data_IF_564171473147
#
_entry.id   IF_564171473147
#
_cell.length_a   1.000
_cell.length_b   1.000
_cell.length_c   1.000
_cell.angle_alpha   90.00
_cell.angle_beta   90.00
_cell.angle_gamma   90.00
#
_symmetry.space_group_name_H-M   'P 1'
#
loop_
_entity.id
_entity.type
_entity.pdbx_description
1 polymer ?
#
# COMPACT_ATOMS: atom_id res chain seq x y z
N UNK A 1 -5.59 -14.61 -13.80
CA UNK A 1 -6.44 -16.05 -13.93
C UNK A 1 -6.61 -17.05 -12.70
N UNK A 2 -7.48 -17.50 -12.32
CA UNK A 2 -6.85 -18.70 -11.12
C UNK A 2 -7.75 -19.82 -12.04
N UNK A 3 -7.59 -21.12 -11.50
CA UNK A 3 -7.91 -22.06 -12.36
C UNK A 3 -9.29 -22.74 -11.86
N UNK A 4 -9.74 -22.25 -10.65
CA UNK A 4 -11.19 -22.42 -9.77
C UNK A 4 -10.99 -23.71 -8.90
N UNK A 5 -10.23 -24.91 -9.79
CA UNK A 5 -10.20 -26.12 -8.89
C UNK A 5 -9.24 -26.79 -7.93
N UNK A 6 -8.16 -26.00 -7.57
CA UNK A 6 -7.18 -26.61 -7.06
C UNK A 6 -7.68 -25.96 -5.22
N UNK A 7 -7.19 -26.64 -3.90
CA UNK A 7 -7.34 -26.37 -3.02
C UNK A 7 -6.95 -24.42 -2.84
N UNK A 8 -6.34 -23.80 -2.78
CA UNK A 8 -6.17 -22.88 -2.60
C UNK A 8 -7.81 -22.12 -3.45
N UNK A 9 -8.07 -22.35 -4.73
CA UNK A 9 -9.53 -21.78 -5.48
C UNK A 9 -10.85 -22.27 -4.44
N UNK A 10 -10.65 -23.46 -4.18
CA UNK A 10 -12.16 -24.09 -3.51
C UNK A 10 -12.08 -23.21 -1.82
N UNK A 11 -10.87 -22.78 -1.91
CA UNK A 11 -10.95 -22.36 0.09
C UNK A 11 -11.08 -20.29 -0.35
N UNK A 12 -11.30 -20.18 -1.67
CA UNK A 12 -11.48 -18.60 -1.96
C UNK A 12 -10.22 -18.08 -1.83
N UNK A 13 -8.98 -18.04 -1.76
CA UNK A 13 -7.85 -18.16 -1.59
C UNK A 13 -7.18 -18.22 -2.83
N UNK A 14 -8.32 -17.28 -4.32
CA UNK A 14 -7.55 -17.79 -5.61
C UNK A 14 -6.26 -16.71 -6.04
N UNK A 15 -5.37 -16.04 -5.41
CA UNK A 15 -4.36 -15.02 -5.26
C UNK A 15 -3.10 -16.30 -5.13
N UNK A 16 -3.06 -17.68 -4.27
CA UNK A 16 -2.42 -19.04 -4.01
C UNK A 16 -2.86 -19.95 -4.89
N UNK A 17 -3.32 -19.45 -6.07
CA UNK A 17 -3.78 -20.99 -6.87
C UNK A 17 -2.50 -21.34 -7.91
N UNK A 18 -2.36 -22.99 -7.61
CA UNK A 18 -0.77 -23.54 -8.16
C UNK A 18 -0.59 -22.82 -9.67
N UNK A 19 -1.50 -22.59 -10.44
CA UNK A 19 -1.64 -22.66 -11.89
C UNK A 19 -2.47 -20.75 -12.76
N UNK A 20 -1.86 -20.16 -11.40
CA UNK A 20 -2.57 -18.53 -11.92
C UNK A 20 -1.47 -18.25 -13.04
N UNK A 21 -2.55 -17.58 -13.48
CA UNK A 21 -2.28 -16.56 -14.82
C UNK A 21 -2.23 -15.28 -14.69
N UNK A 22 -0.94 -14.15 -14.80
CA UNK A 22 -1.38 -13.16 -14.46
C UNK A 22 -1.09 -12.23 -15.99
N UNK A 23 -1.82 -11.53 -16.43
CA UNK A 23 -1.75 -10.23 -17.39
C UNK A 23 -0.19 -9.90 -17.22
N UNK A 24 0.37 -9.33 -18.34
CA UNK A 24 1.82 -8.84 -18.49
C UNK A 24 2.60 -9.69 -17.76
N UNK A 25 2.72 -10.76 -17.29
CA UNK A 25 3.55 -11.70 -16.65
C UNK A 25 3.43 -13.41 -17.40
N UNK A 26 2.77 -13.92 -17.48
CA UNK A 26 2.45 -15.03 -18.25
C UNK A 26 1.79 -15.26 -18.92
N UNK A 27 1.14 -14.32 -19.26
CA UNK A 27 0.48 -13.58 -20.63
C UNK A 27 1.01 -12.57 -21.00
N UNK A 28 0.41 -11.94 -22.35
CA UNK A 28 0.49 -10.87 -22.85
C UNK A 28 -0.39 -9.64 -22.33
N UNK A 29 0.72 -8.32 -21.97
CA UNK A 29 -0.17 -7.57 -21.38
C UNK A 29 -1.02 -6.32 -21.52
N UNK A 30 -1.16 -5.27 -20.93
CA UNK A 30 -2.55 -4.58 -21.36
C UNK A 30 -1.65 -3.03 -21.78
N UNK A 31 -0.74 -3.32 -22.15
CA UNK A 31 0.39 -1.99 -22.97
C UNK A 31 0.08 -2.05 -24.46
N UNK A 32 -1.08 -1.90 -25.07
CA UNK A 32 -1.33 -2.36 -26.25
C UNK A 32 -2.73 -1.82 -26.48
N UNK A 33 -3.27 -1.31 -27.54
CA UNK A 33 -4.73 -0.85 -28.20
C UNK A 33 -6.15 -2.02 -27.69
N UNK A 34 -5.76 -3.12 -27.97
CA UNK A 34 -6.80 -4.33 -27.65
C UNK A 34 -5.94 -5.24 -26.54
N UNK A 35 -6.74 -5.84 -25.62
CA UNK A 35 -6.51 -6.82 -24.85
C UNK A 35 -7.76 -7.70 -24.40
N UNK A 36 -7.27 -8.60 -24.65
CA UNK A 36 -8.57 -9.80 -24.45
C UNK A 36 -8.69 -10.82 -23.10
N UNK A 37 -9.71 -10.16 -22.37
CA UNK A 37 -9.62 -11.20 -20.77
C UNK A 37 -11.11 -11.41 -20.50
N UNK A 38 -11.10 -12.53 -20.10
CA UNK A 38 -12.30 -12.91 -19.42
C UNK A 38 -13.26 -12.14 -18.61
N UNK A 39 -14.52 -11.95 -19.15
CA UNK A 39 -15.36 -11.13 -18.09
C UNK A 39 -15.68 -11.19 -16.72
N UNK A 40 -15.49 -12.65 -16.10
CA UNK A 40 -15.85 -12.44 -15.21
C UNK A 40 -14.01 -12.21 -13.86
N UNK A 41 -12.82 -11.31 -14.60
CA UNK A 41 -12.06 -11.24 -13.93
C UNK A 41 -12.02 -9.43 -14.30
N UNK A 42 -12.94 -9.18 -15.06
CA UNK A 42 -13.28 -7.74 -15.40
C UNK A 42 -14.42 -6.86 -14.12
N UNK A 43 -14.00 -5.92 -13.24
CA UNK A 43 -14.75 -5.09 -12.99
C UNK A 43 -15.76 -3.75 -12.86
N UNK A 44 -16.75 -3.49 -13.83
CA UNK A 44 -17.08 -2.16 -14.15
C UNK A 44 -16.52 -0.69 -13.54
N UNK A 45 -15.72 0.29 -13.81
CA UNK A 45 -15.66 1.01 -13.64
C UNK A 45 -16.51 2.71 -13.79
N UNK A 46 -16.80 3.15 -12.53
CA UNK A 46 -18.20 4.20 -12.73
C UNK A 46 -17.74 5.54 -13.56
N UNK A 47 -18.39 6.19 -14.72
CA UNK A 47 -17.87 7.27 -15.69
C UNK A 47 -17.38 7.84 -14.56
N UNK A 48 -17.59 8.36 -13.48
CA UNK A 48 -17.59 9.70 -12.46
C UNK A 48 -16.26 9.95 -12.32
N UNK A 49 -15.61 8.41 -12.31
CA UNK A 49 -13.91 8.00 -11.64
C UNK A 49 -13.11 8.28 -12.90
N UNK A 50 -12.34 9.25 -13.37
CA UNK A 50 -11.65 9.59 -14.24
C UNK A 50 -10.88 8.24 -14.60
N UNK A 51 -9.95 8.39 -16.09
CA UNK A 51 -9.24 7.25 -16.18
C UNK A 51 -8.02 7.24 -15.32
N UNK A 52 -7.24 8.39 -15.46
CA UNK A 52 -6.18 8.35 -14.71
C UNK A 52 -6.32 7.55 -13.53
N UNK A 53 -7.20 7.85 -12.79
CA UNK A 53 -7.72 7.48 -11.16
C UNK A 53 -7.87 5.80 -11.25
N UNK A 54 -8.82 5.69 -12.51
CA UNK A 54 -9.11 3.98 -12.73
C UNK A 54 -7.89 3.47 -12.73
N UNK A 55 -6.74 3.85 -13.21
CA UNK A 55 -5.42 3.02 -13.55
C UNK A 55 -5.27 2.55 -12.29
N UNK A 56 -5.53 3.48 -11.18
CA UNK A 56 -4.73 2.97 -10.09
C UNK A 56 -5.28 2.31 -8.66
N UNK A 57 -7.09 2.19 -9.00
CA UNK A 57 -7.76 0.95 -7.83
C UNK A 57 -6.81 -0.47 -7.89
N UNK A 58 -6.74 -0.86 -8.93
CA UNK A 58 -5.99 -2.42 -8.85
C UNK A 58 -4.79 -2.61 -7.87
N UNK A 59 -3.95 -1.70 -7.94
CA UNK A 59 -2.87 -1.71 -6.74
C UNK A 59 -3.30 -0.99 -5.48
N UNK A 60 -4.47 -0.07 -5.64
CA UNK A 60 -4.76 0.43 -4.19
C UNK A 60 -5.70 -0.66 -3.40
N UNK A 61 -6.61 -1.18 -4.17
CA UNK A 61 -7.19 -2.80 -4.05
C UNK A 61 -6.11 -3.74 -3.33
N UNK A 62 -5.71 -3.86 -3.51
CA UNK A 62 -4.17 -4.70 -2.68
C UNK A 62 -4.26 -4.35 -1.46
N UNK A 63 -3.71 -2.61 -1.38
CA UNK A 63 -3.41 -2.28 -0.51
C UNK A 63 -4.50 -2.25 0.57
N UNK A 64 -5.32 -1.63 0.61
CA UNK A 64 -6.94 -1.54 1.10
C UNK A 64 -7.37 -2.63 1.70
N UNK A 65 -7.35 -3.99 1.10
CA UNK A 65 -7.09 -5.69 1.27
C UNK A 65 -6.68 -6.09 3.10
N UNK A 66 -4.98 -5.32 2.72
CA UNK A 66 -4.79 -5.75 3.99
C UNK A 66 -4.32 -4.98 4.80
N UNK A 67 -4.96 -3.66 5.02
CA UNK A 67 -4.55 -2.77 6.39
C UNK A 67 -5.99 -2.48 6.51
N UNK A 68 -7.27 -2.36 5.58
CA UNK A 68 -8.46 -2.11 6.36
C UNK A 68 -9.27 -2.89 6.73
N UNK A 69 -9.23 -4.32 7.03
CA UNK A 69 -9.71 -5.61 7.75
C UNK A 69 -9.06 -5.10 8.72
N UNK A 70 -7.85 -5.30 8.83
CA UNK A 70 -6.72 -5.40 10.42
C UNK A 70 -7.43 -4.20 11.46
N UNK A 71 -7.04 -2.52 11.30
CA UNK A 71 -7.71 -2.12 11.36
C UNK A 71 -9.17 -1.79 11.95
N UNK A 72 -10.30 -2.46 11.24
CA UNK A 72 -11.52 -2.84 11.70
C UNK A 72 -11.69 -3.29 12.86
N UNK A 73 -10.52 -4.75 12.60
CA UNK A 73 -10.79 -5.94 13.64
C UNK A 73 -10.40 -5.16 15.20
N UNK A 74 -9.04 -4.57 14.81
CA UNK A 74 -8.49 -4.02 15.57
C UNK A 74 -9.32 -2.93 16.61
N UNK A 75 -9.65 -2.05 15.94
CA UNK A 75 -9.97 -1.35 16.14
C UNK A 75 -9.31 0.30 16.36
N UNK A 76 -7.94 -0.02 15.57
CA UNK A 76 -6.90 0.61 15.48
C UNK A 76 -7.36 2.54 15.62
N UNK A 77 -6.68 3.03 16.48
CA UNK A 77 -6.54 4.54 16.16
C UNK A 77 -5.36 4.90 16.08
N UNK A 78 -4.00 4.37 16.24
CA UNK A 78 -3.40 5.14 15.65
C UNK A 78 -2.19 3.66 14.87
N UNK A 79 -2.39 4.32 13.92
CA UNK A 79 -1.38 3.81 12.46
C UNK A 79 -0.31 4.63 12.15
N UNK A 80 0.94 3.66 11.76
CA UNK A 80 1.86 4.20 11.30
C UNK A 80 2.41 3.53 10.27
N UNK A 81 2.88 4.18 9.09
CA UNK A 81 3.09 3.56 7.98
C UNK A 81 4.73 3.87 7.69
N UNK A 82 5.00 2.63 7.69
CA UNK A 82 7.34 3.37 7.62
C UNK A 82 6.95 3.14 5.97
N UNK A 83 7.53 4.01 5.20
CA UNK A 83 8.08 4.03 3.69
C UNK A 83 6.91 5.07 2.65
N UNK A 84 7.22 6.16 2.24
CA UNK A 84 6.83 7.32 2.09
C UNK A 84 6.40 7.17 0.48
N UNK A 85 6.74 5.81 -0.21
CA UNK A 85 6.26 5.46 -1.02
C UNK A 85 4.93 5.03 -1.78
N UNK A 86 4.91 4.86 -2.97
CA UNK A 86 3.27 4.59 -3.93
C UNK A 86 2.77 3.55 -2.57
N UNK A 87 3.03 2.75 -2.39
CA UNK A 87 2.47 1.43 -1.68
C UNK A 87 1.83 2.21 -0.07
N UNK A 88 2.98 3.23 0.69
CA UNK A 88 2.78 4.04 1.98
C UNK A 88 1.79 4.93 1.75
N UNK A 89 1.82 5.78 0.19
CA UNK A 89 0.25 6.63 0.33
C UNK A 89 -1.09 6.02 0.42
N UNK A 90 -0.94 4.45 -0.26
CA UNK A 90 -1.78 4.07 -0.58
C UNK A 90 -2.56 3.29 0.37
N UNK A 91 -1.56 2.99 1.67
CA UNK A 91 -2.20 2.50 2.88
C UNK A 91 -2.48 3.74 3.85
N UNK A 92 -2.20 5.22 3.94
CA UNK A 92 -2.68 6.52 4.04
C UNK A 92 -3.52 6.39 3.85
N UNK A 93 -4.41 6.50 2.62
CA UNK A 93 -5.14 6.95 1.85
C UNK A 93 -6.76 5.39 2.22
N UNK A 94 -5.88 4.00 2.42
CA UNK A 94 -6.79 3.45 2.71
C UNK A 94 -6.80 3.03 4.75
N UNK A 95 -5.86 4.18 5.27
CA UNK A 95 -6.57 3.69 6.84
C UNK A 95 -7.11 4.91 7.25
N UNK A 96 -7.11 6.28 6.71
CA UNK A 96 -8.21 7.51 6.38
C UNK A 96 -9.57 6.86 5.90
N UNK A 97 -9.78 6.42 5.00
CA UNK A 97 -11.11 5.62 4.81
C UNK A 97 -11.73 5.26 5.52
N UNK A 98 -11.12 4.31 6.03
CA UNK A 98 -11.64 3.50 7.38
C UNK A 98 -11.78 4.58 9.03
N UNK A 99 -11.67 5.41 8.66
CA UNK A 99 -11.55 6.45 9.83
C UNK A 99 -10.68 6.57 10.49
N UNK A 100 -9.51 5.90 10.67
CA UNK A 100 -8.69 6.64 11.32
C UNK A 100 -8.11 7.51 11.77
N UNK A 101 -8.18 7.88 13.65
CA UNK A 101 -8.10 8.94 13.96
C UNK A 101 -6.62 9.52 13.90
N UNK A 102 -5.64 8.65 14.30
CA UNK A 102 -4.25 9.03 13.70
C UNK A 102 -3.69 8.49 12.95
N UNK A 103 -2.92 8.81 11.72
CA UNK A 103 -2.16 8.36 10.74
C UNK A 103 -0.77 9.03 10.61
N UNK A 104 0.33 8.44 10.99
CA UNK A 104 1.56 8.78 10.84
C UNK A 104 2.43 8.29 9.73
N UNK A 105 2.67 8.82 9.00
CA UNK A 105 4.31 8.53 7.92
C UNK A 105 5.06 8.99 7.81
N UNK A 106 6.10 7.65 8.25
CA UNK A 106 7.69 7.48 8.56
C UNK A 106 8.51 7.11 6.48
N UNK A 107 9.29 8.68 6.56
CA UNK A 107 10.22 8.15 5.56
C UNK A 107 11.81 8.56 5.42
N UNK A 108 12.07 8.86 4.85
CA UNK A 108 13.46 9.46 4.85
C UNK A 108 13.81 10.97 4.57
N UNK A 109 14.81 11.52 4.76
CA UNK A 109 15.22 12.96 3.76
C UNK A 109 14.35 12.93 2.86
N UNK A 110 15.10 12.09 1.56
CA UNK A 110 14.36 12.22 0.23
C UNK A 110 12.79 12.64 0.47
N UNK A 111 12.36 12.59 1.08
CA UNK A 111 10.77 12.19 1.16
C UNK A 111 10.40 13.33 1.68
N UNK A 112 10.80 14.42 2.21
CA UNK A 112 10.98 15.86 2.90
C UNK A 112 10.21 16.85 1.89
N UNK A 113 10.42 16.84 0.92
CA UNK A 113 10.18 18.05 -0.10
C UNK A 113 9.33 18.05 -1.03
N UNK A 114 8.90 16.67 -1.55
CA UNK A 114 8.12 16.26 -2.30
C UNK A 114 6.99 14.79 -1.43
N UNK A 115 7.17 14.36 -1.31
CA UNK A 115 6.07 12.89 -0.49
C UNK A 115 5.35 13.09 0.92
N UNK A 116 6.00 13.87 1.59
CA UNK A 116 5.26 14.68 2.51
C UNK A 116 4.25 15.48 2.57
N UNK A 117 4.43 16.50 1.71
CA UNK A 117 3.63 16.92 1.51
C UNK A 117 2.40 16.75 0.55
N UNK A 118 2.85 15.58 -0.18
CA UNK A 118 1.53 14.81 -0.70
C UNK A 118 1.03 13.79 0.41
N UNK A 119 1.52 13.47 1.34
CA UNK A 119 1.15 12.60 2.37
C UNK A 119 0.06 13.54 3.40
N UNK A 120 0.36 15.01 3.75
CA UNK A 120 -0.35 15.54 4.32
C UNK A 120 -1.32 16.08 3.96
N UNK A 121 -1.24 16.43 2.55
CA UNK A 121 -2.82 16.49 1.24
C UNK A 121 -3.72 15.26 1.72
N UNK A 122 -3.51 14.24 1.91
CA UNK A 122 -4.00 12.93 1.77
C UNK A 122 -3.99 12.97 3.25
N UNK A 123 -4.21 13.68 4.16
CA UNK A 123 -4.67 13.37 5.67
C UNK A 123 -3.64 12.71 6.64
N UNK A 124 -2.25 12.34 6.27
CA UNK A 124 -1.35 12.07 7.51
C UNK A 124 -1.43 13.39 8.41
N UNK A 125 -1.87 12.73 9.62
CA UNK A 125 -1.77 13.58 10.98
C UNK A 125 -0.44 14.10 11.18
N UNK A 126 0.38 13.27 11.03
CA UNK A 126 2.29 13.71 11.11
C UNK A 126 2.61 12.72 9.86
N UNK A 127 4.32 13.43 9.54
CA UNK A 127 5.29 12.83 8.79
C UNK A 127 6.62 13.20 9.71
N UNK A 128 7.23 11.94 9.54
CA UNK A 128 8.31 11.67 10.14
C UNK A 128 9.60 11.36 9.34
N UNK A 129 11.21 12.06 9.49
CA UNK A 129 11.98 12.06 8.82
C UNK A 129 13.06 11.15 9.95
N UNK A 130 12.97 9.60 9.39
CA UNK A 130 13.84 8.53 10.41
C UNK A 130 15.23 8.77 10.37
N UNK A 131 15.86 9.04 9.87
CA UNK A 131 17.28 9.44 9.30
C UNK A 131 17.54 10.92 10.47
N UNK A 132 16.56 11.63 10.79
CA UNK A 132 16.97 12.98 11.53
C UNK A 132 16.59 13.18 12.74
N UNK A 133 15.21 12.14 13.33
CA UNK A 133 14.41 12.24 14.52
C UNK A 133 14.07 10.76 14.54
N UNK A 134 14.64 10.36 15.90
CA UNK A 134 14.24 8.81 16.44
C UNK A 134 12.72 8.69 16.10
N UNK A 135 12.14 7.64 15.11
CA UNK A 135 11.31 7.59 15.21
C UNK A 135 10.39 6.39 16.43
N UNK A 136 11.12 6.05 17.23
CA UNK A 136 10.13 5.72 18.32
C UNK A 136 9.71 6.43 19.46
N UNK A 137 11.07 8.05 19.73
CA UNK A 137 10.57 8.89 20.93
C UNK A 137 9.33 9.32 20.03
N UNK A 138 9.27 9.72 18.76
CA UNK A 138 8.62 10.93 17.92
C UNK A 138 6.92 10.27 18.09
N UNK A 139 7.07 8.98 18.11
CA UNK A 139 5.30 7.53 17.84
C UNK A 139 4.89 7.62 19.61
N UNK A 140 6.12 7.84 20.44
CA UNK A 140 5.59 7.68 21.88
C UNK A 140 5.01 9.37 22.24
N UNK A 141 5.58 10.17 21.83
CA UNK A 141 5.24 11.51 21.77
C UNK A 141 4.00 11.51 21.21
N UNK A 142 3.57 11.48 19.99
CA UNK A 142 2.42 11.99 19.30
C UNK A 142 1.05 10.53 19.82
N UNK A 143 1.27 9.61 20.55
CA UNK A 143 0.31 9.09 20.69
C UNK A 143 0.49 8.85 22.09
N UNK A 144 0.75 9.63 22.97
CA UNK A 144 1.04 9.98 24.73
C UNK A 144 0.95 8.61 25.52
N UNK A 145 2.30 8.14 24.89
CA UNK A 145 2.92 6.66 25.42
C UNK A 145 2.30 5.67 24.74
N UNK A 146 0.85 5.41 24.09
CA UNK A 146 0.53 4.80 23.91
C UNK A 146 0.73 3.58 22.85
N UNK A 147 1.55 3.83 21.64
CA UNK A 147 2.24 3.58 20.99
C UNK A 147 1.41 3.29 19.40
N UNK A 148 1.52 2.58 18.93
CA UNK A 148 1.33 1.87 17.31
C UNK A 148 0.22 0.90 17.37
N UNK A 149 -1.05 1.08 17.32
CA UNK A 149 -1.90 -0.22 16.69
C UNK A 149 -1.69 -1.01 15.90
N UNK A 150 -1.11 -0.59 14.67
CA UNK A 150 -1.27 -1.20 13.74
C UNK A 150 0.03 -0.28 12.70
N UNK A 151 1.14 -1.02 12.77
CA UNK A 151 2.51 -0.58 11.76
C UNK A 151 1.89 -1.57 10.32
N UNK A 152 1.99 -0.29 9.12
CA UNK A 152 2.15 -1.30 7.95
C UNK A 152 4.17 -0.65 7.42
N UNK A 153 4.48 -1.84 7.38
CA UNK A 153 5.82 -1.83 6.27
C UNK A 153 6.01 -1.67 4.71
N UNK A 154 6.19 -0.53 4.52
CA UNK A 154 5.87 -0.20 3.21
C UNK A 154 7.27 -0.06 2.67
N UNK A 155 8.34 0.01 3.66
CA UNK A 155 10.15 0.28 3.19
C UNK A 155 10.49 -1.14 2.58
N UNK A 156 10.34 -2.50 3.43
CA UNK A 156 11.39 -3.46 2.75
C UNK A 156 12.49 -3.29 3.57
N UNK A 157 12.61 -2.35 4.50
CA UNK A 157 14.42 -2.04 5.27
C UNK A 157 14.25 -2.86 6.30
N UNK A 158 15.09 -3.26 6.92
CA UNK A 158 15.65 -4.05 7.84
C UNK A 158 15.47 -2.84 8.89
N UNK A 159 15.47 -1.93 8.86
CA UNK A 159 15.81 -0.69 9.75
C UNK A 159 14.25 -0.09 9.90
N UNK A 160 13.80 -0.19 8.96
CA UNK A 160 11.85 0.46 8.96
C UNK A 160 11.24 -1.16 9.49
N UNK A 161 11.53 -2.28 9.51
CA UNK A 161 11.07 -3.26 10.03
C UNK A 161 11.12 -3.58 11.97
N UNK A 162 12.67 -2.94 12.06
CA UNK A 162 12.59 -2.84 12.93
C UNK A 162 12.11 -2.27 14.18
N UNK A 163 11.95 -0.99 13.46
CA UNK A 163 11.65 0.76 14.09
C UNK A 163 9.67 0.03 14.51
N UNK A 164 9.35 -0.31 13.34
CA UNK A 164 8.43 -0.75 13.49
C UNK A 164 7.65 -1.57 14.48
N UNK A 165 8.59 -3.11 14.72
CA UNK A 165 8.29 -3.66 15.89
C UNK A 165 8.51 -2.97 17.40
N UNK A 166 9.54 -1.86 17.24
CA UNK A 166 9.83 -1.25 18.78
C UNK A 166 8.62 -0.39 18.81
N UNK A 167 7.97 0.74 17.94
CA UNK A 167 6.68 1.08 18.00
C UNK A 167 5.54 0.78 18.26
N UNK A 168 5.22 -0.69 18.14
CA UNK A 168 3.70 -1.20 18.33
C UNK A 168 3.60 -1.60 19.94
N UNK A 169 1.99 -1.07 20.47
CA UNK A 169 2.09 -1.51 21.60
C UNK A 169 2.08 -2.65 21.96
N UNK A 170 1.81 -3.55 23.03
CA UNK A 170 1.32 -4.94 23.12
C UNK A 170 -0.47 -4.95 23.06
N UNK A 171 -0.09 -6.28 21.86
CA UNK A 171 -0.98 -6.57 21.23
C UNK A 171 -1.12 -5.95 19.86
N UNK A 172 -0.06 -4.94 19.67
CA UNK A 172 -0.08 -4.87 18.15
C UNK A 172 0.19 -5.28 16.80
N UNK A 173 -0.32 -5.07 15.30
CA UNK A 173 0.24 -6.08 14.14
C UNK A 173 1.23 -4.84 13.36
N UNK A 174 2.02 -5.51 13.35
CA UNK A 174 2.71 -5.46 11.93
C UNK A 174 1.97 -5.93 10.49
N UNK A 175 1.97 -5.07 9.61
CA UNK A 175 1.66 -5.59 8.32
C UNK A 175 2.70 -5.36 7.50
N UNK A 176 3.60 -6.47 7.05
CA UNK A 176 4.90 -6.93 6.57
C UNK A 176 4.63 -6.82 4.85
N UNK A 177 4.28 -5.74 3.84
CA UNK A 177 3.89 -5.49 2.65
C UNK A 177 6.11 -5.30 2.19
N UNK A 178 6.75 -4.62 2.56
CA UNK A 178 7.85 -4.59 1.89
C UNK A 178 8.61 -5.73 1.93
N UNK A 179 9.22 -5.56 0.50
CA UNK A 179 10.29 -7.03 0.52
C UNK A 179 11.56 -6.06 1.03
N UNK A 180 12.17 -7.38 1.53
CA UNK A 180 13.20 -7.16 2.34
C UNK A 180 14.87 -7.31 1.04
N UNK A 181 14.67 -8.13 0.15
CA UNK A 181 15.43 -8.80 -0.72
C UNK A 181 16.62 -9.38 0.00
N UNK A 182 16.81 -9.51 1.08
CA UNK A 182 17.56 -10.34 1.72
C UNK A 182 17.05 -12.01 2.28
N UNK A 183 17.74 -13.01 2.52
CA UNK A 183 17.06 -13.97 2.58
C UNK A 183 17.38 -14.36 3.95
N UNK A 184 17.08 -13.29 4.82
CA UNK A 184 16.98 -13.62 6.27
C UNK A 184 17.49 -11.88 6.66
N UNK A 185 16.40 -11.76 7.76
CA UNK A 185 16.58 -10.31 8.91
C UNK A 185 16.68 -10.95 10.50
N UNK A 186 17.62 -10.78 11.43
CA UNK A 186 17.55 -10.82 12.00
C UNK A 186 16.17 -10.27 12.96
N UNK A 187 15.96 -10.52 13.94
CA UNK A 187 14.76 -10.24 14.86
C UNK A 187 14.74 -10.44 16.41
N UNK A 188 14.46 -9.63 17.14
CA UNK A 188 14.15 -9.66 18.95
C UNK A 188 12.96 -10.52 18.74
N UNK A 189 13.26 -11.90 19.15
CA UNK A 189 12.15 -13.20 19.46
C UNK A 189 11.44 -13.29 20.77
N UNK A 190 12.14 -12.81 21.42
CA UNK A 190 11.69 -12.79 23.19
C UNK A 190 10.97 -11.02 23.04
N UNK A 191 11.36 -9.99 22.17
CA UNK A 191 10.34 -8.91 22.45
C UNK A 191 9.30 -8.80 21.71
N UNK A 192 9.37 -9.67 20.84
CA UNK A 192 7.89 -9.54 20.15
C UNK A 192 6.94 -10.77 20.60
N UNK A 193 7.44 -11.61 21.87
CA UNK A 193 6.80 -12.79 22.40
C UNK A 193 5.72 -11.93 23.19
N UNK A 194 6.91 -11.12 24.01
CA UNK A 194 6.81 -10.39 25.43
C UNK A 194 5.48 -9.33 24.84
N UNK A 195 5.75 -8.57 23.94
CA UNK A 195 4.93 -7.65 23.29
C UNK A 195 3.34 -8.18 22.99
N UNK A 196 3.59 -9.59 22.82
CA UNK A 196 2.19 -10.20 22.27
C UNK A 196 2.22 -9.40 20.76
N UNK A 197 2.90 -9.37 19.91
CA UNK A 197 2.56 -9.06 18.59
C UNK A 197 2.20 -9.80 17.59
N UNK A 198 1.34 -9.51 16.54
CA UNK A 198 1.01 -10.06 15.43
C UNK A 198 1.92 -9.80 14.06
N UNK A 199 2.15 -10.10 13.43
CA UNK A 199 2.39 -10.12 11.92
C UNK A 199 2.11 -10.55 11.31
N UNK A 200 1.60 -10.01 10.18
CA UNK A 200 0.80 -9.88 9.18
C UNK A 200 1.38 -10.01 8.37
N UNK A 201 2.12 -11.23 7.12
CA UNK A 201 2.06 -11.12 5.70
C UNK A 201 1.61 -10.92 4.75
N UNK A 202 1.64 -9.80 4.00
CA UNK A 202 1.43 -9.45 2.57
C UNK A 202 1.72 -9.46 1.32
N UNK A 203 1.14 -9.99 0.29
CA UNK A 203 2.11 -10.19 -0.85
C UNK A 203 0.81 -9.41 -1.89
N UNK A 204 -0.11 -10.46 -1.48
CA UNK A 204 -1.47 -10.02 -2.78
C UNK A 204 -2.72 -10.13 -2.05
N UNK A 205 -3.52 -9.21 -2.45
CA UNK A 205 -5.23 -9.58 -2.47
C UNK A 205 -5.96 -10.24 -2.81
N UNK A 206 -7.22 -10.58 -2.28
CA UNK A 206 -7.76 -11.16 -2.84
C UNK A 206 -8.95 -10.55 -3.56
N UNK A 207 -9.53 -10.47 -4.65
CA UNK A 207 -10.39 -9.54 -5.05
C UNK A 207 -11.49 -8.99 -4.89
N UNK A 208 -12.08 -9.57 -3.80
CA UNK A 208 -12.88 -9.44 -2.87
C UNK A 208 -13.09 -7.51 -2.56
N UNK A 209 -11.78 -7.07 -2.65
CA UNK A 209 -11.74 -5.59 -1.62
C UNK A 209 -11.69 -4.61 -3.12
N UNK A 210 -11.80 -4.73 -4.61
CA UNK A 210 -11.81 -3.99 -5.72
C UNK A 210 -12.74 -3.82 -5.56
N UNK A 211 -14.04 -4.47 -5.49
CA UNK A 211 -15.37 -3.67 -5.34
C UNK A 211 -15.41 -2.33 -4.33
N UNK A 212 -15.06 -2.64 -2.88
CA UNK A 212 -15.03 -1.71 -2.29
C UNK A 212 -13.66 -0.21 -2.37
N UNK A 213 -13.15 -0.93 -3.15
CA UNK A 213 -11.96 0.49 -3.90
C UNK A 213 -12.41 1.20 -4.73
N UNK A 214 -13.76 0.61 -5.85
CA UNK A 214 -13.92 1.05 -7.14
C UNK A 214 -15.17 2.20 -6.05
N UNK A 215 -15.53 1.27 -5.30
CA UNK A 215 -16.64 2.30 -4.50
C UNK A 215 -15.90 3.44 -3.94
N UNK A 216 -15.31 3.54 -3.35
CA UNK A 216 -13.70 4.67 -2.31
C UNK A 216 -13.76 5.40 -3.69
N UNK A 217 -13.35 5.05 -4.59
CA UNK A 217 -12.80 6.01 -5.71
C UNK A 217 -13.46 6.79 -6.31
N UNK A 218 -15.15 5.99 -6.67
CA UNK A 218 -16.23 7.03 -6.66
C UNK A 218 -16.82 8.86 -5.92
N UNK A 219 -16.41 7.77 -4.68
CA UNK A 219 -16.71 8.97 -3.38
C UNK A 219 -15.25 9.44 -2.94
N UNK A 220 -14.79 9.64 -3.16
CA UNK A 220 -12.76 9.96 -2.08
C UNK A 220 -13.42 11.39 -1.06
N UNK A 221 -12.70 10.87 -0.20
CA UNK A 221 -12.78 11.97 0.90
C UNK A 221 -11.19 13.60 0.84
N UNK A 222 -10.79 13.08 -0.19
CA UNK A 222 -9.81 13.52 -1.19
C UNK A 222 -9.55 13.93 -2.20
N UNK A 223 -8.42 14.86 -2.96
CA UNK A 223 -8.53 14.50 -4.21
C UNK A 223 -7.18 13.51 -4.32
N UNK A 224 -7.70 12.36 -4.74
CA UNK A 224 -6.10 11.36 -5.35
C UNK A 224 -5.33 11.47 -6.35
N UNK A 225 -5.96 12.94 -7.48
CA UNK A 225 -4.73 13.32 -8.13
C UNK A 225 -3.26 13.62 -8.11
N UNK A 226 -3.48 13.80 -6.59
CA UNK A 226 -2.37 14.29 -6.29
C UNK A 226 -1.18 12.73 -6.18
N UNK A 227 -1.69 12.00 -6.58
CA UNK A 227 -1.13 10.77 -6.64
C UNK A 227 -0.45 10.34 -7.82
N UNK A 228 -0.80 10.94 -8.83
CA UNK A 228 -0.38 11.12 -10.27
C UNK A 228 0.73 11.54 -10.18
N UNK A 229 2.03 11.46 -10.47
CA UNK A 229 3.09 12.47 -10.95
C UNK A 229 2.91 12.93 -12.36
N UNK A 230 2.86 12.07 -13.00
CA UNK A 230 3.14 12.34 -14.81
C UNK A 230 2.19 11.63 -16.03
N UNK A 231 1.83 11.92 -16.48
CA UNK A 231 0.95 11.73 -17.51
C UNK A 231 1.53 11.40 -18.82
N UNK A 232 1.67 10.23 -20.30
CA UNK A 232 2.48 10.25 -21.40
C UNK A 232 1.34 9.24 -22.00
N UNK A 233 1.38 9.48 -23.67
CA UNK A 233 0.86 8.43 -24.27
C UNK A 233 1.94 7.58 -23.91
N UNK A 234 1.42 6.38 -24.71
CA UNK A 234 1.82 4.90 -24.70
C UNK A 234 2.79 4.77 -25.72
N UNK A 235 3.21 5.99 -26.61
CA UNK A 235 4.01 5.97 -27.82
C UNK A 235 5.11 6.10 -27.11
N UNK A 236 5.22 7.71 -25.78
CA UNK A 236 5.83 8.09 -25.36
C UNK A 236 6.81 7.24 -24.20
N UNK A 237 6.04 5.55 -23.70
CA UNK A 237 6.49 5.08 -22.59
C UNK A 237 7.90 4.87 -22.15
N UNK A 238 8.65 4.82 -23.05
CA UNK A 238 10.33 4.89 -23.09
C UNK A 238 10.64 6.20 -21.96
N UNK A 239 10.19 7.51 -22.66
CA UNK A 239 10.92 8.86 -22.60
C UNK A 239 10.21 8.64 -20.68
N UNK A 240 9.15 7.97 -20.21
CA UNK A 240 8.25 7.99 -19.04
C UNK A 240 9.15 7.61 -17.98
N UNK A 241 9.66 6.27 -18.51
CA UNK A 241 10.34 5.08 -17.71
C UNK A 241 11.97 6.00 -17.48
N UNK A 242 12.69 6.80 -18.35
CA UNK A 242 13.84 7.79 -18.20
C UNK A 242 13.80 8.55 -17.16
N UNK A 243 12.30 9.33 -16.82
CA UNK A 243 12.17 9.80 -16.38
C UNK A 243 11.72 9.43 -14.59
N UNK A 244 11.76 8.93 -14.79
CA UNK A 244 10.95 7.71 -13.32
C UNK A 244 12.56 7.21 -12.51
N UNK A 245 13.71 6.91 -13.60
CA UNK A 245 15.04 6.97 -13.10
C UNK A 245 15.69 8.19 -12.64
N UNK A 246 15.29 8.99 -13.24
CA UNK A 246 15.86 10.44 -12.86
C UNK A 246 14.93 11.49 -11.62
N UNK A 247 14.27 11.35 -11.55
CA UNK A 247 12.90 12.25 -10.76
C UNK A 247 12.13 11.51 -9.20
N UNK A 248 11.83 11.61 -8.58
CA UNK A 248 11.02 11.54 -7.32
C UNK A 248 9.62 11.48 -7.92
N UNK A 249 9.25 9.79 -8.26
CA UNK A 249 7.67 10.00 -8.41
C UNK A 249 7.36 9.29 -7.67
N UNK A 250 5.45 9.14 -7.57
CA UNK A 250 4.32 8.30 -6.92
C UNK A 250 3.75 7.42 -7.76
N UNK A 251 3.10 7.84 -8.98
CA UNK A 251 2.71 6.77 -9.67
C UNK A 251 2.46 7.90 -11.30
N UNK A 252 2.92 7.44 -12.26
CA UNK A 252 2.88 7.91 -13.29
C UNK A 252 2.18 6.62 -13.95
N UNK A 253 1.46 7.36 -15.01
CA UNK A 253 0.09 6.63 -16.35
C UNK A 253 0.53 6.91 -17.51
N UNK A 254 0.19 5.72 -18.32
CA UNK A 254 0.40 5.88 -19.62
C UNK A 254 -0.85 5.70 -20.26
N UNK A 255 -1.53 6.80 -21.42
CA UNK A 255 -2.61 6.12 -21.77
C UNK A 255 -2.13 6.13 -23.46
N UNK A 256 -3.54 5.35 -23.90
CA UNK A 256 -3.83 4.89 -25.36
C UNK A 256 -3.89 6.12 -25.89
N UNK A 257 -3.21 6.46 -27.09
CA UNK A 257 -3.00 7.17 -28.43
C UNK A 257 -3.38 6.99 -29.37
#
# INVERSE_FOLDING_TARGET
YSCGTCAPCQMGLTQFCKSKRSVGIDRDGAMTDYVVLPASYLHKVPDEIPDKLACIIEPFSMIYGNIVPVIRQTKAKNVVIIGAGQVGMFALVAAKSASVETVIMSGTTRDVDYRFPVAKKLGASDTIDSLTASLPDKIMELTNGAGADVVLDASGSEAGIHQGMQILRHGGTLIAMGMTRKESIPINWDACLKKAMHINFHMQSNYQYMDEAIQFFAHPYTDLSVLITKEAPLSQWKSLFDYMDTHDTLKNVLYID
#
